data_IF_757655504039
#
_entry.id   IF_757655504039
#
_cell.length_a   1.000
_cell.length_b   1.000
_cell.length_c   1.000
_cell.angle_alpha   90.00
_cell.angle_beta   90.00
_cell.angle_gamma   90.00
#
_symmetry.space_group_name_H-M   'P 1'
#
loop_
_entity.id
_entity.type
_entity.pdbx_description
1 polymer ?
#
# COMPACT_ATOMS: atom_id res chain seq x y z
N UNK A 1 41.83 45.35 -5.22
CA UNK A 1 42.09 44.21 -4.21
C UNK A 1 41.32 44.08 -2.94
N UNK A 2 40.06 43.80 -2.53
CA UNK A 2 39.77 43.37 -1.35
C UNK A 2 40.50 42.57 -0.34
N UNK A 3 40.83 43.16 0.75
CA UNK A 3 41.71 42.52 1.68
C UNK A 3 40.74 41.23 2.50
N UNK A 4 41.23 40.43 1.96
CA UNK A 4 40.32 38.82 3.02
C UNK A 4 41.28 39.44 4.60
N UNK A 5 39.89 40.11 5.50
CA UNK A 5 41.10 40.09 6.84
C UNK A 5 40.61 38.48 7.20
N UNK A 6 41.77 37.98 7.65
CA UNK A 6 42.07 36.54 8.68
C UNK A 6 41.26 37.08 9.78
N UNK A 7 40.10 35.87 9.55
CA UNK A 7 39.34 35.82 10.94
C UNK A 7 40.29 35.11 12.23
N UNK A 8 39.76 36.25 13.15
CA UNK A 8 40.37 35.13 14.39
C UNK A 8 39.95 33.90 14.80
N UNK A 9 41.14 33.16 15.15
CA UNK A 9 40.69 32.15 15.61
C UNK A 9 39.82 31.37 16.34
N UNK A 10 39.24 32.65 17.25
CA UNK A 10 37.73 32.17 18.47
C UNK A 10 36.83 32.17 17.21
N UNK A 11 36.68 33.46 16.09
CA UNK A 11 35.80 33.90 15.15
C UNK A 11 35.61 32.26 14.45
N UNK A 12 36.48 31.78 14.19
CA UNK A 12 36.37 30.23 13.28
C UNK A 12 35.80 28.91 14.24
N UNK A 13 36.59 29.24 15.53
CA UNK A 13 35.84 28.08 16.03
C UNK A 13 33.97 28.44 16.72
N UNK A 14 33.99 29.34 16.56
CA UNK A 14 32.22 29.81 16.77
C UNK A 14 31.84 29.22 15.70
N UNK A 15 32.12 29.53 14.12
CA UNK A 15 31.81 29.33 13.03
C UNK A 15 31.67 27.83 12.56
N UNK A 16 32.81 26.79 12.86
CA UNK A 16 32.95 25.19 13.02
C UNK A 16 31.54 25.04 13.92
N UNK A 17 31.71 25.34 15.26
CA UNK A 17 30.65 24.97 16.16
C UNK A 17 29.48 25.28 15.56
N UNK A 18 28.73 26.48 15.23
CA UNK A 18 27.57 26.68 14.82
C UNK A 18 27.04 25.79 13.05
N UNK A 19 28.19 26.05 12.68
CA UNK A 19 28.05 24.78 11.46
C UNK A 19 27.51 23.61 11.85
N UNK A 20 28.10 22.88 12.84
CA UNK A 20 28.29 21.54 13.01
C UNK A 20 26.94 21.28 13.77
N UNK A 21 26.72 22.50 14.56
CA UNK A 21 25.04 22.51 15.26
C UNK A 21 23.92 22.60 14.11
N UNK A 22 24.21 23.09 13.26
CA UNK A 22 22.88 23.25 12.31
C UNK A 22 23.25 22.22 11.17
N UNK A 23 24.15 21.39 11.10
CA UNK A 23 24.15 20.28 10.58
C UNK A 23 23.22 19.07 11.26
N UNK A 24 23.62 19.14 12.41
CA UNK A 24 23.42 18.40 13.57
C UNK A 24 21.37 18.63 13.57
N UNK A 25 21.08 19.50 13.56
CA UNK A 25 19.91 19.54 13.59
C UNK A 25 19.15 19.17 12.20
N UNK A 26 19.59 19.40 10.87
CA UNK A 26 19.38 19.23 9.31
C UNK A 26 19.35 17.56 9.32
N UNK A 27 20.21 16.97 10.00
CA UNK A 27 20.22 15.64 10.47
C UNK A 27 18.90 14.77 11.32
N UNK A 28 18.97 15.56 12.64
CA UNK A 28 18.16 15.03 13.14
C UNK A 28 16.32 15.45 12.73
N UNK A 29 16.39 16.44 11.94
CA UNK A 29 14.83 17.06 11.43
C UNK A 29 14.77 16.14 9.99
N UNK A 30 16.12 15.54 9.33
CA UNK A 30 15.70 14.28 8.58
C UNK A 30 15.26 13.34 9.16
N UNK A 31 15.69 12.59 10.20
CA UNK A 31 15.64 11.00 10.76
C UNK A 31 14.01 11.12 10.93
N UNK A 32 13.58 12.30 12.15
CA UNK A 32 12.34 12.43 12.31
C UNK A 32 11.52 12.23 10.99
N UNK A 33 11.63 13.22 9.51
CA UNK A 33 10.48 13.01 8.74
C UNK A 33 10.69 11.71 8.29
N UNK A 34 11.95 10.94 7.58
CA UNK A 34 12.05 9.62 7.17
C UNK A 34 11.03 8.91 8.20
N UNK A 35 11.66 8.46 9.44
CA UNK A 35 10.35 7.90 10.36
C UNK A 35 9.11 7.92 9.71
N UNK A 36 8.53 9.49 10.36
CA UNK A 36 7.15 9.65 10.10
C UNK A 36 6.49 8.96 8.80
N UNK A 37 7.22 9.55 7.30
CA UNK A 37 6.82 8.85 5.84
C UNK A 37 7.17 7.52 6.01
N UNK A 38 7.64 7.02 6.97
CA UNK A 38 7.73 4.98 6.70
C UNK A 38 6.57 4.52 7.56
N UNK A 39 6.22 5.53 8.52
CA UNK A 39 4.83 5.03 9.14
C UNK A 39 3.46 4.79 8.52
N UNK A 40 3.37 6.05 7.59
CA UNK A 40 2.79 5.87 6.42
C UNK A 40 2.85 5.06 5.02
N UNK A 41 4.00 5.25 4.65
CA UNK A 41 4.26 3.98 3.95
C UNK A 41 3.50 2.68 3.85
N UNK A 42 2.79 2.02 2.68
CA UNK A 42 2.39 1.16 2.22
C UNK A 42 3.22 -0.35 3.18
N UNK A 43 3.35 -0.93 3.81
CA UNK A 43 3.90 -2.24 4.14
C UNK A 43 2.81 -3.54 2.97
N UNK A 44 3.82 -3.95 2.14
CA UNK A 44 2.87 -5.17 1.30
C UNK A 44 3.38 -6.21 1.82
N UNK A 45 2.12 -7.17 1.63
CA UNK A 45 2.59 -8.64 1.94
C UNK A 45 2.68 -9.35 0.70
N UNK A 46 3.53 -10.66 0.57
CA UNK A 46 2.88 -11.37 -0.63
C UNK A 46 2.06 -11.66 -1.45
N UNK A 47 2.16 -11.78 -2.75
CA UNK A 47 0.70 -11.84 -3.58
C UNK A 47 0.17 -13.24 -3.16
N UNK A 48 -0.96 -13.34 -3.13
CA UNK A 48 -1.79 -14.99 -3.77
C UNK A 48 -2.77 -14.90 -4.17
N UNK A 49 -3.07 -15.85 -4.65
CA UNK A 49 -4.15 -15.93 -5.83
C UNK A 49 -5.34 -16.26 -4.31
N UNK A 50 -7.04 -15.56 -5.11
CA UNK A 50 -7.75 -15.63 -4.41
C UNK A 50 -9.24 -16.10 -5.25
N UNK A 51 -8.96 -16.80 -6.66
CA UNK A 51 -9.56 -17.14 -7.51
C UNK A 51 -9.00 -17.30 -9.06
N UNK A 52 -9.83 -18.61 -9.47
CA UNK A 52 -9.43 -18.73 -10.72
C UNK A 52 -10.51 -18.86 -11.62
N UNK A 53 -10.93 -18.46 -13.05
CA UNK A 53 -11.92 -17.79 -13.81
C UNK A 53 -12.79 -19.76 -14.31
N UNK A 54 -13.83 -19.94 -14.45
CA UNK A 54 -14.26 -21.42 -14.60
C UNK A 54 -13.81 -21.95 -15.55
N UNK A 55 -13.39 -21.39 -16.68
CA UNK A 55 -12.47 -21.90 -17.99
C UNK A 55 -11.11 -21.77 -17.88
N UNK A 56 -10.65 -21.54 -16.38
CA UNK A 56 -8.59 -21.71 -16.28
C UNK A 56 -8.52 -20.52 -16.99
N UNK A 57 -8.67 -19.54 -17.78
CA UNK A 57 -8.11 -18.84 -18.64
C UNK A 57 -7.11 -18.00 -18.06
N UNK A 58 -7.97 -17.35 -16.70
CA UNK A 58 -8.08 -15.56 -16.26
C UNK A 58 -7.52 -16.36 -14.81
N UNK A 59 -6.86 -15.77 -13.93
CA UNK A 59 -6.52 -16.20 -12.41
C UNK A 59 -6.44 -14.66 -11.78
N UNK A 60 -7.03 -14.42 -10.85
CA UNK A 60 -7.43 -13.63 -9.51
C UNK A 60 -6.28 -13.52 -8.33
N UNK A 61 -5.04 -12.59 -8.37
CA UNK A 61 -4.56 -12.53 -7.26
C UNK A 61 -4.26 -10.97 -6.82
N UNK A 62 -4.45 -11.27 -5.12
CA UNK A 62 -4.38 -9.85 -4.46
C UNK A 62 -3.06 -9.93 -3.62
N UNK A 63 -2.24 -8.37 -3.32
CA UNK A 63 -0.94 -8.05 -2.69
C UNK A 63 -1.66 -7.05 -1.45
N UNK A 64 -2.02 -7.75 -0.34
CA UNK A 64 -2.65 -6.93 0.84
C UNK A 64 -1.63 -5.90 1.40
N UNK A 65 -1.67 -4.91 1.96
CA UNK A 65 -1.26 -3.91 2.31
C UNK A 65 -1.67 -3.53 3.62
N UNK A 66 -1.02 -2.84 4.42
CA UNK A 66 -1.12 -2.06 5.83
C UNK A 66 -0.14 -0.96 5.91
N UNK A 67 -0.69 0.27 6.32
CA UNK A 67 -0.41 1.59 7.08
C UNK A 67 -0.22 1.84 8.28
N UNK A 68 -0.19 3.04 8.62
CA UNK A 68 -0.83 4.18 9.66
C UNK A 68 -1.66 4.55 9.37
N UNK A 69 -2.73 3.92 10.19
CA UNK A 69 -4.59 4.40 10.37
C UNK A 69 -5.19 3.58 8.58
N UNK A 70 -4.74 2.58 8.18
CA UNK A 70 -5.48 1.98 7.39
C UNK A 70 -4.72 0.58 6.41
N UNK A 71 -5.70 0.08 5.82
CA UNK A 71 -5.22 -1.21 4.95
C UNK A 71 -6.18 -1.48 4.09
N UNK A 72 -5.57 -2.78 3.13
CA UNK A 72 -6.32 -2.80 1.57
C UNK A 72 -6.10 -3.90 1.12
N UNK A 73 -5.60 -4.33 -0.01
CA UNK A 73 -5.52 -4.83 -1.09
C UNK A 73 -5.42 -4.57 -2.40
N UNK A 74 -4.62 -4.52 -3.28
CA UNK A 74 -4.27 -4.63 -4.53
C UNK A 74 -4.81 -5.66 -5.20
N UNK A 75 -6.06 -5.76 -6.14
CA UNK A 75 -6.08 -6.49 -6.93
C UNK A 75 -5.84 -7.27 -8.62
N UNK A 76 -5.20 -7.83 -8.77
CA UNK A 76 -5.04 -8.31 -10.02
C UNK A 76 -5.32 -9.74 -10.66
N UNK A 77 -5.32 -9.44 -11.94
CA UNK A 77 -5.84 -10.14 -13.09
C UNK A 77 -4.81 -10.65 -14.01
N UNK A 78 -4.41 -12.14 -14.76
CA UNK A 78 -3.45 -12.35 -15.07
C UNK A 78 -4.05 -13.52 -15.96
N UNK A 79 -3.80 -13.70 -17.13
CA UNK A 79 -4.00 -15.17 -18.05
C UNK A 79 -3.16 -16.00 -17.61
N UNK A 80 -3.90 -17.14 -17.32
CA UNK A 80 -3.29 -18.66 -16.96
C UNK A 80 -1.95 -18.82 -18.02
N UNK A 81 -2.15 -18.94 -19.68
CA UNK A 81 -1.31 -19.35 -20.50
C UNK A 81 -0.04 -18.29 -20.76
N UNK A 82 0.80 -19.17 -20.73
CA UNK A 82 2.40 -19.22 -20.77
C UNK A 82 2.95 -18.10 -21.46
N UNK A 83 2.28 -17.83 -22.56
CA UNK A 83 2.78 -16.40 -23.04
C UNK A 83 1.79 -14.98 -22.04
N UNK A 84 1.17 -15.19 -21.81
CA UNK A 84 0.37 -14.48 -21.18
C UNK A 84 0.39 -13.94 -19.47
N UNK A 85 0.78 -15.06 -19.37
CA UNK A 85 1.17 -15.21 -17.58
C UNK A 85 2.05 -13.56 -16.88
N UNK A 86 2.81 -12.81 -17.59
CA UNK A 86 3.64 -12.16 -17.54
C UNK A 86 2.91 -10.86 -17.70
N UNK A 87 1.56 -10.71 -17.96
CA UNK A 87 0.60 -9.69 -18.32
C UNK A 87 -0.11 -9.84 -16.97
N UNK A 88 0.44 -9.33 -15.75
CA UNK A 88 -0.28 -9.40 -14.30
C UNK A 88 -1.05 -7.59 -14.84
N UNK A 89 -2.60 -7.37 -14.85
CA UNK A 89 -3.10 -6.29 -14.67
C UNK A 89 -3.72 -5.90 -13.68
N UNK A 90 -3.27 -4.87 -12.64
CA UNK A 90 -4.16 -4.25 -11.56
C UNK A 90 -5.53 -3.70 -12.42
N UNK A 91 -6.31 -4.25 -11.74
CA UNK A 91 -8.08 -4.15 -11.96
C UNK A 91 -8.25 -3.32 -10.64
N UNK A 92 -8.23 -3.04 -9.54
CA UNK A 92 -9.03 -2.29 -8.40
C UNK A 92 -7.64 -2.15 -7.04
N UNK A 93 -8.39 -2.17 -6.25
CA UNK A 93 -7.89 -1.77 -4.60
C UNK A 93 -9.52 -1.70 -4.35
N UNK A 94 -9.06 -2.77 -3.07
CA UNK A 94 -9.89 -2.79 -1.98
C UNK A 94 -9.39 -2.17 -0.98
N UNK A 95 -9.97 -1.48 0.09
CA UNK A 95 -9.94 -0.84 0.92
C UNK A 95 -10.58 -1.49 2.29
N UNK A 96 -9.83 -1.49 3.18
CA UNK A 96 -9.82 -2.42 4.54
C UNK A 96 -10.13 -1.32 5.97
N UNK A 97 -10.97 -1.10 6.52
CA UNK A 97 -11.06 -0.36 7.87
C UNK A 97 -10.19 -0.49 8.66
N UNK A 98 -9.02 0.21 9.11
CA UNK A 98 -8.21 -0.01 10.69
C UNK A 98 -7.46 -1.23 10.23
N UNK A 99 -6.36 -1.47 9.22
CA UNK A 99 -5.98 -1.89 8.62
C UNK A 99 -6.32 -3.80 8.39
N UNK A 100 -7.48 -3.64 8.27
CA UNK A 100 -8.21 -4.87 8.22
C UNK A 100 -7.69 -5.66 6.61
N UNK A 101 -7.79 -6.74 6.55
CA UNK A 101 -7.17 -7.42 5.63
C UNK A 101 -8.38 -8.52 5.02
N UNK A 102 -8.85 -8.20 3.80
CA UNK A 102 -10.59 -8.79 3.76
C UNK A 102 -10.14 -10.01 3.08
N UNK A 103 -8.94 -10.30 2.45
CA UNK A 103 -8.62 -11.68 1.60
C UNK A 103 -7.82 -12.80 2.81
N UNK A 104 -7.14 -12.31 3.59
CA UNK A 104 -5.99 -13.16 4.25
C UNK A 104 -7.35 -13.51 5.32
N UNK A 105 -8.37 -12.46 5.44
CA UNK A 105 -9.47 -13.16 6.77
C UNK A 105 -10.70 -13.98 5.92
N UNK A 106 -10.42 -14.31 4.67
CA UNK A 106 -11.17 -15.27 3.84
C UNK A 106 -13.05 -14.36 3.68
N UNK A 107 -13.07 -13.19 4.30
CA UNK A 107 -13.90 -12.46 4.00
C UNK A 107 -14.81 -11.73 2.43
N UNK A 108 -14.52 -12.69 1.82
CA UNK A 108 -14.56 -12.14 0.52
C UNK A 108 -15.52 -13.02 -0.48
N UNK A 109 -16.24 -12.91 -1.17
CA UNK A 109 -16.61 -13.76 -2.40
C UNK A 109 -15.96 -13.36 -4.13
N UNK A 110 -16.34 -14.26 -4.80
CA UNK A 110 -16.00 -13.73 -6.02
C UNK A 110 -16.98 -14.23 -7.33
N UNK A 111 -17.53 -13.79 -7.91
CA UNK A 111 -18.32 -14.32 -9.10
C UNK A 111 -17.57 -13.50 -10.44
N UNK A 112 -17.66 -14.86 -11.34
CA UNK A 112 -17.03 -14.72 -12.66
C UNK A 112 -18.71 -14.45 -13.46
N UNK A 113 -18.90 -13.89 -14.32
CA UNK A 113 -19.99 -13.71 -15.77
C UNK A 113 -19.03 -14.16 -16.26
N UNK A 114 -20.07 -14.22 -17.88
CA UNK A 114 -19.05 -14.15 -19.10
C UNK A 114 -17.80 -13.26 -19.42
N UNK A 115 -17.88 -11.84 -19.09
CA UNK A 115 -17.17 -10.88 -19.48
C UNK A 115 -16.95 -9.69 -18.70
N UNK A 116 -17.25 -10.31 -17.06
CA UNK A 116 -16.97 -9.64 -16.10
C UNK A 116 -16.53 -10.59 -14.84
N UNK A 117 -15.60 -10.38 -13.98
CA UNK A 117 -15.63 -10.56 -12.82
C UNK A 117 -15.87 -9.65 -11.49
N UNK A 118 -16.53 -9.83 -10.56
CA UNK A 118 -16.98 -9.23 -9.63
C UNK A 118 -16.57 -9.76 -8.05
N UNK A 119 -15.88 -9.08 -6.98
CA UNK A 119 -15.24 -8.99 -6.17
C UNK A 119 -16.00 -8.23 -5.03
N UNK A 120 -16.22 -9.20 -4.31
CA UNK A 120 -17.47 -8.92 -2.93
C UNK A 120 -16.49 -8.87 -1.65
N UNK A 121 -16.32 -7.68 -0.95
CA UNK A 121 -15.43 -7.79 0.40
C UNK A 121 -16.41 -6.98 1.93
N UNK A 122 -15.09 -7.46 2.83
CA UNK A 122 -15.78 -7.17 4.06
C UNK A 122 -14.87 -5.52 4.18
N UNK A 123 -15.34 -4.63 4.48
CA UNK A 123 -14.22 -3.44 5.06
C UNK A 123 -13.56 -3.47 6.39
N UNK A 124 -14.57 -4.31 7.14
CA UNK A 124 -14.16 -4.61 8.18
C UNK A 124 -14.76 -5.69 9.26
N UNK A 125 -14.05 -6.31 10.34
CA UNK A 125 -14.92 -7.44 10.70
C UNK A 125 -16.64 -7.93 10.88
N UNK A 126 -16.67 -8.32 10.43
CA UNK A 126 -18.37 -8.58 10.56
C UNK A 126 -18.84 -8.96 12.26
N UNK A 127 -19.50 -8.04 12.37
CA UNK A 127 -20.19 -7.92 13.82
C UNK A 127 -20.78 -9.15 14.12
N UNK A 128 -20.81 -9.86 15.00
CA UNK A 128 -21.71 -11.26 14.92
C UNK A 128 -23.00 -11.09 15.21
N UNK A 129 -23.43 -9.21 15.72
CA UNK A 129 -25.04 -9.23 16.06
C UNK A 129 -25.97 -8.73 14.94
N UNK A 130 -25.21 -8.62 14.05
CA UNK A 130 -26.20 -7.54 13.07
C UNK A 130 -26.93 -8.37 12.41
N UNK A 131 -28.15 -8.50 12.19
CA UNK A 131 -29.15 -9.21 11.64
C UNK A 131 -29.66 -8.94 10.07
N UNK A 132 -29.10 -9.94 9.53
CA UNK A 132 -29.03 -10.55 8.01
C UNK A 132 -28.91 -10.13 7.15
N UNK A 133 -28.36 -8.44 7.21
CA UNK A 133 -28.21 -7.71 6.26
C UNK A 133 -27.18 -6.99 6.10
N UNK A 134 -26.08 -7.70 6.39
CA UNK A 134 -24.44 -7.46 6.52
C UNK A 134 -23.97 -7.35 4.40
N UNK A 135 -24.55 -6.35 4.14
CA UNK A 135 -24.32 -6.24 2.80
C UNK A 135 -22.30 -6.32 2.59
N UNK A 136 -22.14 -6.46 1.90
CA UNK A 136 -20.90 -6.58 1.11
C UNK A 136 -20.54 -4.99 0.53
N UNK A 137 -19.60 -4.41 1.31
CA UNK A 137 -19.42 -3.21 1.85
C UNK A 137 -18.80 -2.16 0.32
N UNK A 138 -17.42 -3.31 0.20
CA UNK A 138 -16.97 -3.34 -1.00
C UNK A 138 -16.84 -4.07 -2.24
N UNK A 139 -16.69 -3.54 -3.81
CA UNK A 139 -16.93 -3.97 -4.47
C UNK A 139 -15.90 -3.63 -5.82
N UNK A 140 -14.92 -4.20 -6.24
CA UNK A 140 -14.43 -4.48 -7.55
C UNK A 140 -15.00 -5.01 -8.49
N UNK A 141 -14.93 -4.50 -9.63
CA UNK A 141 -15.34 -4.77 -10.96
C UNK A 141 -14.64 -4.55 -11.98
N UNK A 142 -14.12 -5.59 -12.88
CA UNK A 142 -13.50 -5.76 -13.89
C UNK A 142 -13.82 -6.52 -15.18
N UNK A 143 -14.36 -5.58 -16.01
CA UNK A 143 -15.11 -6.06 -17.47
C UNK A 143 -13.90 -6.43 -18.50
N UNK A 144 -14.15 -7.54 -19.11
CA UNK A 144 -12.89 -8.06 -20.34
C UNK A 144 -13.81 -7.46 -21.41
N UNK A 145 -12.27 -6.98 -22.03
CA UNK A 145 -12.36 -6.52 -23.09
C UNK A 145 -12.39 -6.98 -24.38
#
# INVERSE_FOLDING_TARGET
MRKFTSLSITSRVIFIVALALVVSLILAAGIHFFGVVRLFSRHYEPSFVISSSPDDQYELSVREWSCLGGGGADVYIRGTEWYNSWNKKKIGTAIGDNGYQPFSNETYYVEWENDTVTIYYYESLPVENVNESSTWRGIVIYEFE
#
